data_IF_775865541083
#
_entry.id   IF_775865541083
#
_cell.length_a   1.000
_cell.length_b   1.000
_cell.length_c   1.000
_cell.angle_alpha   90.00
_cell.angle_beta   90.00
_cell.angle_gamma   90.00
#
_symmetry.space_group_name_H-M   'P 1'
#
loop_
_entity.id
_entity.type
_entity.pdbx_description
1 polymer ?
#
# COMPACT_ATOMS: atom_id res chain seq x y z
N UNK A 1 0.98 11.56 13.98
CA UNK A 1 1.38 11.29 12.05
C UNK A 1 0.59 12.84 11.53
N UNK A 2 1.04 12.39 10.65
CA UNK A 2 0.89 13.83 9.23
C UNK A 2 0.67 12.92 8.00
N UNK A 3 -0.12 13.40 7.09
CA UNK A 3 0.03 13.10 5.84
C UNK A 3 -0.03 14.36 4.70
N UNK A 4 0.38 13.96 4.32
CA UNK A 4 0.69 14.97 2.53
C UNK A 4 0.52 14.16 1.22
N UNK A 5 -0.32 14.98 0.10
CA UNK A 5 -0.84 14.30 -0.87
C UNK A 5 -0.13 14.94 -1.90
N UNK A 6 -0.03 14.54 -3.30
CA UNK A 6 0.44 15.16 -4.69
C UNK A 6 -0.09 14.28 -5.60
N UNK A 7 -0.97 14.88 -6.35
CA UNK A 7 -1.45 14.41 -7.61
C UNK A 7 -0.54 14.57 -9.24
N UNK A 8 0.35 13.75 -9.47
CA UNK A 8 1.21 13.58 -10.82
C UNK A 8 0.96 13.02 -11.76
N UNK A 9 0.94 13.59 -13.49
CA UNK A 9 1.92 13.20 -14.55
C UNK A 9 3.04 13.28 -14.78
N UNK A 10 3.67 13.95 -14.43
CA UNK A 10 5.28 13.68 -14.66
C UNK A 10 6.55 13.77 -13.35
N UNK A 11 6.95 13.06 -13.50
CA UNK A 11 8.10 12.72 -12.28
C UNK A 11 8.59 14.46 -11.90
N UNK A 12 8.69 15.18 -12.67
CA UNK A 12 9.57 16.56 -12.51
C UNK A 12 8.62 16.89 -11.47
N UNK A 13 7.36 16.57 -11.05
CA UNK A 13 6.00 17.25 -10.50
C UNK A 13 6.96 17.02 -9.19
N UNK A 14 6.42 15.23 -8.93
CA UNK A 14 6.98 14.69 -7.63
C UNK A 14 8.77 15.22 -7.19
N UNK A 15 9.34 15.42 -8.02
CA UNK A 15 10.99 15.41 -7.55
C UNK A 15 10.77 17.12 -6.70
N UNK A 16 10.29 18.13 -7.68
CA UNK A 16 10.05 19.11 -7.11
C UNK A 16 9.25 19.56 -5.67
N UNK A 17 8.22 18.57 -5.97
CA UNK A 17 7.49 18.78 -4.10
C UNK A 17 8.16 17.74 -2.95
N UNK A 18 9.28 16.62 -3.56
CA UNK A 18 9.79 15.86 -2.76
C UNK A 18 10.98 16.64 -1.91
N UNK A 19 11.21 17.69 -2.73
CA UNK A 19 12.70 18.90 -2.37
C UNK A 19 11.92 20.28 -1.62
N UNK A 20 10.49 20.39 -1.17
CA UNK A 20 10.22 20.88 -0.03
C UNK A 20 10.77 21.08 1.27
N UNK A 21 10.79 22.16 1.86
CA UNK A 21 11.11 22.26 3.17
C UNK A 21 10.23 21.23 4.39
N UNK A 22 8.78 21.16 3.98
CA UNK A 22 8.12 21.17 5.06
C UNK A 22 8.41 19.16 4.39
N UNK A 23 8.33 18.36 3.60
CA UNK A 23 8.31 16.88 3.21
C UNK A 23 9.71 16.44 4.03
N UNK A 24 11.02 17.44 3.48
CA UNK A 24 12.26 17.58 4.29
C UNK A 24 11.81 16.65 5.65
N UNK A 25 11.64 18.15 6.35
CA UNK A 25 11.84 17.79 7.42
C UNK A 25 10.60 16.82 8.40
N UNK A 26 9.08 16.58 7.47
CA UNK A 26 8.83 15.57 8.31
C UNK A 26 9.27 14.52 8.15
N UNK A 27 9.95 14.14 6.69
CA UNK A 27 11.06 12.79 6.89
C UNK A 27 11.98 12.63 7.68
N UNK A 28 12.32 13.79 8.09
CA UNK A 28 13.87 14.02 9.46
C UNK A 28 13.03 13.46 10.78
N UNK A 29 12.43 13.72 11.30
CA UNK A 29 11.16 13.89 12.34
C UNK A 29 10.29 12.90 12.41
N UNK A 30 10.22 11.52 11.28
CA UNK A 30 9.69 10.69 11.53
C UNK A 30 10.54 9.00 12.04
N UNK A 31 9.99 8.40 12.70
CA UNK A 31 10.30 6.40 12.67
C UNK A 31 10.54 6.16 11.76
N UNK A 32 8.98 6.40 11.60
CA UNK A 32 8.60 5.29 9.97
C UNK A 32 8.36 6.55 8.73
N UNK A 33 8.15 6.26 7.38
CA UNK A 33 7.23 7.28 6.50
C UNK A 33 6.49 5.45 5.31
N UNK A 34 6.16 5.56 5.01
CA UNK A 34 4.39 5.15 4.60
C UNK A 34 4.11 5.74 3.46
N UNK A 35 4.58 5.49 1.95
CA UNK A 35 4.38 5.73 0.86
C UNK A 35 3.36 4.78 0.20
N UNK A 36 2.03 5.52 -0.12
CA UNK A 36 1.37 4.82 -0.97
C UNK A 36 1.05 5.58 -2.63
N UNK A 37 1.28 4.36 -3.56
CA UNK A 37 0.96 5.24 -4.84
C UNK A 37 -0.09 4.54 -5.64
N UNK A 38 -0.98 5.20 -6.15
CA UNK A 38 -2.48 4.86 -6.17
C UNK A 38 -2.12 5.90 -7.79
N UNK A 39 -2.16 4.62 -8.98
CA UNK A 39 -1.93 5.09 -10.45
C UNK A 39 -2.90 4.53 -11.49
N UNK A 40 -3.09 5.54 -12.24
CA UNK A 40 -3.98 4.94 -13.50
C UNK A 40 -3.10 3.94 -14.40
N UNK A 41 -1.96 3.93 -14.71
CA UNK A 41 -0.40 3.82 -15.01
C UNK A 41 -0.49 2.71 -14.21
N UNK A 42 -0.42 1.01 -15.30
CA UNK A 42 -0.03 0.35 -14.13
C UNK A 42 1.31 -0.68 -15.19
N UNK A 43 2.42 0.77 -16.23
CA UNK A 43 3.54 0.63 -16.47
C UNK A 43 4.83 0.46 -15.15
N UNK A 44 5.25 -0.31 -15.19
CA UNK A 44 6.06 -0.87 -13.99
C UNK A 44 7.40 0.51 -14.28
N UNK A 45 8.07 0.86 -15.40
CA UNK A 45 8.63 1.98 -15.38
C UNK A 45 8.51 3.14 -14.60
N UNK A 46 7.52 3.24 -14.91
CA UNK A 46 6.63 4.70 -14.23
C UNK A 46 6.79 4.49 -12.50
N UNK A 47 6.26 3.44 -12.16
CA UNK A 47 6.00 3.19 -10.90
C UNK A 47 7.98 2.91 -10.10
N UNK A 48 8.59 2.21 -11.12
CA UNK A 48 10.38 2.49 -10.42
C UNK A 48 10.88 4.03 -10.57
N UNK A 49 10.37 4.73 -11.22
CA UNK A 49 10.91 6.18 -11.23
C UNK A 49 10.23 6.86 -9.95
N UNK A 50 8.90 6.53 -10.30
CA UNK A 50 8.25 7.59 -8.78
C UNK A 50 8.98 6.75 -7.25
N UNK A 51 9.11 5.23 -7.67
CA UNK A 51 9.95 4.94 -6.00
C UNK A 51 11.24 5.51 -6.04
N UNK A 52 12.27 5.43 -7.32
CA UNK A 52 13.59 5.54 -6.97
C UNK A 52 13.25 7.62 -6.37
N UNK A 53 12.30 8.69 -6.92
CA UNK A 53 12.36 9.39 -6.18
C UNK A 53 12.30 9.47 -5.09
N UNK A 54 10.82 8.34 -4.42
CA UNK A 54 10.95 8.45 -3.15
C UNK A 54 12.44 8.38 -2.21
N UNK A 55 12.89 7.11 -2.35
CA UNK A 55 13.81 7.01 -2.20
C UNK A 55 15.15 7.81 -1.38
N UNK A 56 15.17 8.99 -2.37
CA UNK A 56 16.28 10.03 -2.89
C UNK A 56 16.37 10.64 -1.17
N UNK A 57 14.78 11.11 -0.94
CA UNK A 57 14.49 11.92 0.22
C UNK A 57 14.15 11.29 1.83
N UNK A 58 13.43 9.79 1.58
CA UNK A 58 12.80 8.81 2.24
C UNK A 58 13.30 7.48 1.84
N UNK A 59 14.51 7.01 2.22
CA UNK A 59 15.48 5.89 1.84
C UNK A 59 14.97 4.84 2.50
N UNK A 60 13.95 5.03 4.20
CA UNK A 60 13.36 4.17 5.06
C UNK A 60 12.03 3.62 5.04
N UNK A 61 11.39 4.65 3.64
CA UNK A 61 10.12 4.73 3.60
C UNK A 61 9.67 2.74 2.60
N UNK A 62 8.39 2.56 3.48
CA UNK A 62 7.98 1.38 2.95
C UNK A 62 6.79 1.50 2.29
N UNK A 63 7.21 1.58 0.42
CA UNK A 63 6.39 1.90 -0.46
C UNK A 63 5.57 0.75 -1.10
N UNK A 64 4.66 1.19 -1.07
CA UNK A 64 3.61 0.63 -1.80
C UNK A 64 2.80 1.41 -3.19
N UNK A 65 2.20 0.54 -3.92
CA UNK A 65 1.53 0.83 -4.79
C UNK A 65 0.56 0.09 -5.28
N UNK A 66 -0.41 0.65 -6.11
CA UNK A 66 -1.86 -0.02 -6.96
C UNK A 66 -1.94 0.78 -8.06
N UNK A 67 -2.39 -0.33 -9.12
CA UNK A 67 -3.34 0.14 -9.99
C UNK A 67 -4.37 0.06 -9.52
N UNK A 68 -5.18 1.58 -10.35
CA UNK A 68 -6.38 1.89 -10.19
C UNK A 68 -7.58 2.33 -10.83
N UNK A 69 -8.46 2.46 -11.31
CA UNK A 69 -9.61 3.06 -12.10
C UNK A 69 -9.65 4.21 -12.28
N UNK A 70 -9.57 4.94 -11.07
CA UNK A 70 -9.80 6.05 -10.63
C UNK A 70 -9.26 6.51 -9.12
N UNK A 71 -8.46 7.78 -9.14
CA UNK A 71 -7.70 8.17 -8.11
C UNK A 71 -8.62 9.31 -6.99
N UNK A 72 -8.17 9.46 -5.71
CA UNK A 72 -9.29 10.59 -4.69
C UNK A 72 -8.02 11.64 -4.21
N UNK A 73 -7.98 12.58 -4.64
CA UNK A 73 -7.08 13.56 -4.91
C UNK A 73 -7.31 15.28 -4.57
N UNK A 74 -6.98 15.33 -3.24
CA UNK A 74 -7.43 17.31 -3.63
C UNK A 74 -8.57 17.40 -3.48
N UNK A 75 -9.60 15.93 -2.45
CA UNK A 75 -11.22 16.10 -2.48
C UNK A 75 -11.94 16.10 -3.72
N UNK A 76 -11.33 15.45 -4.99
CA UNK A 76 -12.06 14.87 -6.06
C UNK A 76 -11.73 13.39 -6.53
N UNK A 77 -12.90 13.07 -7.32
CA UNK A 77 -12.55 11.93 -8.53
C UNK A 77 -11.12 12.89 -9.53
N UNK A 78 -10.19 12.05 -9.23
CA UNK A 78 -9.22 12.28 -10.76
C UNK A 78 -9.56 10.74 -11.57
N UNK A 79 -8.84 11.21 -12.72
CA UNK A 79 -8.62 10.10 -13.37
C UNK A 79 -7.61 9.89 -14.52
N UNK A 80 -6.73 9.02 -15.03
CA UNK A 80 -5.72 8.87 -15.94
C UNK A 80 -4.72 10.04 -15.20
N UNK A 81 -4.46 9.74 -13.79
CA UNK A 81 -3.27 10.13 -13.19
C UNK A 81 -2.31 9.18 -12.34
N UNK A 82 -1.58 10.01 -11.19
CA UNK A 82 -0.47 9.13 -9.98
C UNK A 82 -0.88 9.51 -8.88
N UNK A 83 -1.37 9.71 -7.63
CA UNK A 83 -1.90 10.10 -6.61
C UNK A 83 -1.06 9.18 -5.45
N UNK A 84 0.12 10.67 -5.07
CA UNK A 84 0.93 9.83 -3.67
C UNK A 84 0.66 10.19 -2.78
N UNK A 85 0.40 9.34 -1.68
CA UNK A 85 0.44 9.89 -0.54
C UNK A 85 1.56 9.59 0.73
N UNK A 86 2.16 10.38 1.33
CA UNK A 86 3.51 9.92 2.64
C UNK A 86 2.88 10.16 3.50
N UNK A 87 3.10 9.18 4.52
CA UNK A 87 2.24 9.43 6.25
C UNK A 87 3.56 9.33 6.48
N UNK A 88 3.67 10.13 7.19
CA UNK A 88 4.68 10.07 8.62
C UNK A 88 4.43 10.02 9.88
N UNK A 89 4.92 8.55 10.24
CA UNK A 89 4.82 8.53 11.46
C UNK A 89 6.12 8.94 12.30
N UNK A 90 5.61 9.51 13.68
CA UNK A 90 6.52 9.79 14.77
C UNK A 90 6.83 8.22 15.81
N UNK A 91 6.16 7.41 16.42
CA UNK A 91 6.31 5.95 16.65
C UNK A 91 5.59 4.86 16.35
N UNK A 92 4.49 5.16 15.34
CA UNK A 92 3.79 3.74 14.65
C UNK A 92 5.28 3.23 13.81
N UNK A 93 5.98 2.18 14.10
CA UNK A 93 6.12 0.99 13.28
C UNK A 93 5.53 0.90 11.97
N UNK A 94 6.13 0.76 10.72
CA UNK A 94 5.58 0.54 9.55
C UNK A 94 6.39 -0.80 8.45
N UNK A 95 5.57 -2.30 8.34
CA UNK A 95 6.43 -3.19 7.56
C UNK A 95 5.91 -3.28 6.29
N UNK A 96 6.28 -3.75 5.31
CA UNK A 96 5.59 -4.49 4.22
C UNK A 96 5.97 -6.01 3.93
N UNK A 97 5.18 -6.74 3.20
CA UNK A 97 5.06 -7.78 2.94
C UNK A 97 4.27 -7.94 1.43
N UNK A 98 4.81 -8.81 0.39
CA UNK A 98 4.49 -9.33 -0.66
C UNK A 98 3.96 -10.85 -0.82
N UNK A 99 3.15 -11.43 -1.02
CA UNK A 99 3.14 -12.54 -1.09
C UNK A 99 2.11 -12.61 -3.15
N UNK A 100 2.74 -13.87 -3.69
CA UNK A 100 2.40 -14.08 -5.05
C UNK A 100 1.24 -15.49 -4.52
N UNK A 101 0.23 -15.37 -5.26
CA UNK A 101 -0.96 -16.40 -5.37
C UNK A 101 -1.12 -17.22 -6.47
N UNK A 102 -0.01 -16.70 -7.87
CA UNK A 102 -0.45 -17.78 -8.77
C UNK A 102 0.04 -19.24 -8.54
N UNK A 103 -1.69 -19.75 -9.26
CA UNK A 103 -1.15 -21.07 -8.80
C UNK A 103 -1.08 -21.83 -7.65
N UNK A 104 -1.56 -21.27 -6.75
CA UNK A 104 -1.30 -21.64 -5.17
C UNK A 104 -3.34 -21.64 -4.73
N UNK A 105 -2.95 -22.24 -3.81
CA UNK A 105 -4.47 -22.45 -2.90
C UNK A 105 -4.08 -20.76 -1.99
N UNK A 106 -5.19 -20.21 -2.48
CA UNK A 106 -4.94 -18.84 -1.53
C UNK A 106 -5.78 -19.01 -0.22
N UNK A 107 -6.54 -19.85 0.11
CA UNK A 107 -6.38 -19.94 1.96
C UNK A 107 -5.28 -20.45 2.48
N UNK A 108 -4.52 -20.78 1.94
CA UNK A 108 -3.09 -21.52 2.49
C UNK A 108 -2.12 -19.86 2.13
N UNK A 109 -1.79 -19.46 1.33
CA UNK A 109 -1.32 -18.60 0.98
C UNK A 109 -1.69 -17.28 2.05
N UNK A 110 -2.93 -17.19 2.30
CA UNK A 110 -3.23 -15.49 2.89
C UNK A 110 -2.87 -16.46 4.67
N UNK A 111 -2.81 -17.56 5.05
CA UNK A 111 -2.83 -18.19 6.20
C UNK A 111 -1.14 -18.57 6.53
N UNK A 112 -0.34 -18.39 5.43
CA UNK A 112 1.39 -18.13 5.62
C UNK A 112 1.26 -16.83 5.60
N UNK A 113 0.81 -16.14 5.04
CA UNK A 113 1.30 -14.41 5.25
C UNK A 113 0.28 -14.18 6.50
N UNK A 114 -0.28 -14.52 7.27
CA UNK A 114 -0.90 -13.77 8.61
C UNK A 114 0.37 -14.41 9.45
N UNK A 115 0.50 -15.78 9.38
CA UNK A 115 1.76 -16.39 10.21
C UNK A 115 3.22 -15.85 10.22
N UNK A 116 3.33 -15.65 9.04
CA UNK A 116 4.98 -14.58 9.05
C UNK A 116 4.46 -13.07 9.78
N UNK A 117 3.45 -12.79 9.48
CA UNK A 117 3.13 -11.26 10.11
C UNK A 117 3.44 -11.56 11.23
N UNK A 118 2.55 -12.32 12.00
CA UNK A 118 2.66 -12.89 13.43
C UNK A 118 3.90 -12.78 13.74
N UNK A 119 4.88 -13.91 13.25
CA UNK A 119 6.08 -14.19 13.77
C UNK A 119 7.07 -12.97 13.25
N UNK A 120 6.99 -11.62 12.76
CA UNK A 120 7.87 -10.82 12.69
C UNK A 120 7.24 -9.43 13.19
N UNK A 121 6.14 -9.39 13.61
CA UNK A 121 5.57 -7.51 13.79
C UNK A 121 4.90 -8.32 15.37
N UNK A 122 5.17 -7.12 16.26
CA UNK A 122 4.80 -7.64 17.60
C UNK A 122 3.97 -6.04 17.35
N UNK A 123 2.56 -6.01 18.49
CA UNK A 123 1.64 -5.20 18.72
C UNK A 123 0.93 -4.63 17.15
N UNK A 124 0.64 -5.43 16.71
CA UNK A 124 -0.28 -4.82 15.65
C UNK A 124 -1.10 -4.52 16.19
N UNK A 125 -1.36 -2.95 15.48
CA UNK A 125 -2.59 -2.09 15.42
C UNK A 125 -3.49 -2.23 14.12
N UNK A 126 -3.14 -3.19 13.03
CA UNK A 126 -3.44 -2.87 11.54
C UNK A 126 -2.72 -3.68 10.87
N UNK A 127 -3.75 -4.11 9.56
CA UNK A 127 -3.03 -4.68 8.30
C UNK A 127 -3.94 -4.04 7.43
N UNK A 128 -3.12 -3.22 6.37
CA UNK A 128 -3.96 -2.88 4.73
C UNK A 128 -3.56 -3.71 4.03
N UNK A 129 -4.27 -4.48 3.30
CA UNK A 129 -3.79 -5.46 2.34
C UNK A 129 -4.17 -4.79 1.09
N UNK A 130 -3.95 -4.73 -0.22
CA UNK A 130 -4.04 -4.53 -1.62
C UNK A 130 -3.73 -5.92 -2.48
N UNK A 131 -4.63 -6.10 -2.98
CA UNK A 131 -4.63 -7.15 -4.12
C UNK A 131 -4.84 -7.41 -5.29
N UNK A 132 -4.31 -8.14 -6.02
CA UNK A 132 -4.63 -8.18 -7.37
C UNK A 132 -6.22 -8.86 -7.83
N UNK A 133 -7.24 -8.51 -7.54
CA UNK A 133 -8.68 -9.17 -7.11
C UNK A 133 -9.08 -9.70 -8.30
N UNK A 134 -8.32 -9.60 -9.66
CA UNK A 134 -9.05 -10.16 -11.06
C UNK A 134 -8.13 -11.11 -11.01
N UNK A 135 -7.31 -11.81 -10.62
CA UNK A 135 -5.99 -12.98 -10.76
C UNK A 135 -6.84 -13.86 -9.18
N UNK A 136 -7.40 -13.76 -8.78
CA UNK A 136 -7.72 -14.66 -7.23
C UNK A 136 -8.93 -14.48 -6.74
N UNK A 137 -9.24 -15.66 -5.76
CA UNK A 137 -10.53 -15.25 -4.66
C UNK A 137 -9.97 -14.88 -3.38
N UNK A 138 -10.11 -13.73 -3.76
CA UNK A 138 -10.06 -13.05 -2.31
C UNK A 138 -10.65 -13.60 -1.25
N UNK A 139 -12.01 -13.35 -1.34
CA UNK A 139 -12.68 -14.42 -0.34
C UNK A 139 -12.01 -15.67 0.24
N UNK A 140 -11.65 -16.51 -0.63
CA UNK A 140 -10.77 -17.73 -0.08
C UNK A 140 -9.78 -16.94 0.74
N UNK A 141 -8.92 -16.31 0.02
CA UNK A 141 -7.73 -15.85 0.75
C UNK A 141 -7.76 -15.38 1.83
N UNK A 142 -8.71 -14.60 2.43
CA UNK A 142 -9.39 -13.93 3.36
C UNK A 142 -9.50 -14.63 4.35
N UNK A 143 -10.07 -15.71 4.13
CA UNK A 143 -10.44 -16.77 4.87
C UNK A 143 -9.51 -17.70 5.21
N UNK A 144 -8.06 -17.99 4.86
CA UNK A 144 -6.56 -18.22 5.09
C UNK A 144 -6.23 -17.17 6.08
N UNK A 145 -6.51 -15.65 5.77
CA UNK A 145 -5.66 -14.74 6.85
C UNK A 145 -6.23 -14.92 7.78
N UNK A 146 -7.67 -15.02 8.17
CA UNK A 146 -8.43 -15.67 9.71
C UNK A 146 -8.02 -16.40 9.87
N UNK A 147 -7.92 -17.20 9.30
CA UNK A 147 -7.46 -18.52 9.59
C UNK A 147 -6.16 -18.86 10.52
N UNK A 148 -4.96 -18.00 9.81
CA UNK A 148 -3.27 -18.19 10.17
C UNK A 148 -3.36 -16.70 11.43
N UNK A 149 -4.23 -16.66 11.67
CA UNK A 149 -3.96 -14.95 12.56
C UNK A 149 -4.89 -15.17 14.07
N UNK A 150 -3.83 -15.04 14.90
CA UNK A 150 -3.95 -15.19 16.70
C UNK A 150 -4.66 -13.76 17.40
N UNK A 151 -4.48 -12.58 16.62
CA UNK A 151 -4.43 -11.76 17.46
C UNK A 151 -6.02 -10.78 16.46
N UNK A 152 -6.00 -10.05 17.50
CA UNK A 152 -7.88 -9.72 16.95
C UNK A 152 -7.38 -7.82 16.51
N UNK A 153 -6.97 -7.64 15.52
CA UNK A 153 -6.39 -6.48 14.86
C UNK A 153 -7.27 -6.47 13.52
N UNK A 154 -7.91 -5.35 13.19
CA UNK A 154 -8.30 -4.79 12.14
C UNK A 154 -7.28 -5.05 10.70
N UNK A 155 -8.34 -5.99 9.66
CA UNK A 155 -7.73 -5.67 8.14
C UNK A 155 -8.49 -5.32 7.42
N UNK A 156 -8.41 -4.61 6.73
CA UNK A 156 -8.47 -3.69 5.62
C UNK A 156 -8.51 -3.31 4.53
N UNK A 157 -8.54 -3.16 3.48
CA UNK A 157 -7.89 -2.73 2.04
C UNK A 157 -8.95 -2.69 1.21
N UNK A 158 -8.27 -3.04 -0.70
CA UNK A 158 -8.66 -2.77 -1.75
C UNK A 158 -8.29 -3.46 -2.58
N UNK A 159 -9.13 -4.08 -3.93
CA UNK A 159 -8.64 -4.80 -5.12
C UNK A 159 -7.57 -3.41 -6.01
N UNK A 160 -6.81 -4.09 -6.63
CA UNK A 160 -5.84 -3.33 -7.61
C UNK A 160 -6.96 -3.37 -8.88
N UNK A 161 -7.00 -1.77 -9.93
CA UNK A 161 -8.13 -1.75 -11.10
C UNK A 161 -7.16 -1.19 -12.00
N UNK A 162 -7.72 -1.32 -13.29
CA UNK A 162 -6.80 -0.74 -14.53
C UNK A 162 -8.13 0.07 -14.92
N UNK A 163 -7.29 1.02 -15.31
CA UNK A 163 -8.05 2.37 -16.11
C UNK A 163 -8.94 1.89 -17.83
N UNK A 164 -7.47 1.76 -18.43
CA UNK A 164 -7.90 1.41 -19.48
C UNK A 164 -6.99 0.65 -20.15
N UNK A 165 -7.65 -0.21 -21.51
CA UNK A 165 -7.12 -1.22 -22.07
C UNK A 165 -6.79 -2.66 -21.53
N UNK A 166 -5.91 -3.41 -22.16
CA UNK A 166 -6.28 -4.54 -21.76
C UNK A 166 -4.37 -5.07 -20.75
N UNK A 167 -4.52 -4.11 -20.05
CA UNK A 167 -3.29 -3.94 -18.67
C UNK A 167 -3.31 -4.54 -17.64
N UNK A 168 -2.62 -5.73 -16.89
CA UNK A 168 -3.31 -6.43 -15.94
C UNK A 168 -3.04 -5.10 -14.81
N UNK A 169 -4.26 -5.40 -13.87
CA UNK A 169 -3.97 -5.11 -12.32
C UNK A 169 -2.52 -4.76 -11.84
N UNK A 170 -1.92 -4.49 -11.03
CA UNK A 170 -0.52 -4.65 -10.74
C UNK A 170 -0.60 -4.08 -8.96
N UNK A 171 0.41 -4.75 -8.11
CA UNK A 171 0.67 -4.18 -6.74
C UNK A 171 1.84 -3.99 -6.90
N UNK A 172 2.36 -3.25 -6.01
CA UNK A 172 4.08 -3.15 -6.06
C UNK A 172 4.09 -3.08 -4.05
N UNK A 173 5.17 -3.84 -3.84
CA UNK A 173 5.92 -3.36 -2.45
C UNK A 173 7.54 -2.83 -2.80
N UNK A 174 7.63 -1.77 -2.34
CA UNK A 174 9.12 -1.09 -2.69
C UNK A 174 9.65 -1.71 -4.55
N UNK A 175 10.71 -2.33 -4.93
CA UNK A 175 11.22 -2.18 -6.30
C UNK A 175 10.35 -3.84 -6.43
N UNK A 176 9.68 -4.35 -5.60
CA UNK A 176 8.68 -5.43 -6.20
C UNK A 176 7.50 -5.41 -7.06
N UNK A 177 6.93 -5.86 -7.94
CA UNK A 177 5.81 -6.08 -8.58
C UNK A 177 4.86 -7.21 -8.29
N UNK A 178 3.51 -7.10 -8.78
CA UNK A 178 3.13 -8.56 -8.82
C UNK A 178 1.78 -8.14 -9.27
N UNK A 179 1.50 -9.32 -10.44
CA UNK A 179 -0.17 -8.65 -11.41
C UNK A 179 -0.83 -10.42 -10.58
N UNK A 180 -0.41 -10.87 -9.72
CA UNK A 180 -0.90 -12.15 -9.00
C UNK A 180 -0.80 -12.12 -7.49
N UNK A 181 -0.43 -11.29 -6.78
CA UNK A 181 -0.63 -11.33 -5.95
C UNK A 181 -0.91 -10.20 -4.54
N UNK A 182 -0.67 -10.43 -3.41
CA UNK A 182 -1.05 -9.29 -2.19
C UNK A 182 0.26 -8.44 -1.43
N UNK A 183 -0.22 -6.89 -1.39
CA UNK A 183 0.76 -6.66 -0.40
C UNK A 183 -0.07 -6.44 0.94
N UNK A 184 0.71 -6.56 1.65
CA UNK A 184 0.21 -6.27 3.20
C UNK A 184 1.46 -5.26 3.60
N UNK A 185 0.70 -4.32 4.16
CA UNK A 185 1.02 -3.54 5.46
C UNK A 185 0.52 -3.57 6.97
N UNK A 186 1.76 -3.71 7.24
CA UNK A 186 1.65 -4.17 9.14
C UNK A 186 1.91 -2.50 10.16
N UNK A 187 0.48 -2.08 10.22
CA UNK A 187 1.25 -1.15 11.68
C UNK A 187 1.12 -1.45 12.74
N UNK A 188 2.56 -0.72 13.72
CA UNK A 188 2.70 -1.84 14.79
C UNK A 188 2.46 -0.14 15.81
N UNK A 189 2.82 -0.77 17.33
CA UNK A 189 2.53 0.45 18.34
C UNK A 189 1.10 0.09 18.92
N UNK A 190 1.29 1.15 19.87
CA UNK A 190 0.26 1.32 20.61
C UNK A 190 0.23 2.98 20.64
N UNK A 191 0.56 3.51 19.56
CA UNK A 191 -0.35 5.08 19.80
C UNK A 191 -0.88 5.19 18.69
N UNK A 192 -1.23 4.49 17.76
CA UNK A 192 -2.50 4.26 16.29
C UNK A 192 -3.41 3.29 16.42
N UNK A 193 -4.67 4.06 16.73
CA UNK A 193 -5.70 3.49 16.59
C UNK A 193 -6.89 3.54 15.04
N UNK A 194 -6.80 2.03 14.89
CA UNK A 194 -7.53 1.98 12.98
C UNK A 194 -8.92 1.48 13.26
N UNK A 195 -9.33 2.33 13.05
CA UNK A 195 -11.11 1.89 13.22
C UNK A 195 -11.09 1.55 11.23
N UNK A 196 -11.60 0.70 11.29
CA UNK A 196 -12.54 0.52 9.75
C UNK A 196 -13.90 1.01 9.95
N UNK A 197 -14.30 1.38 8.91
CA UNK A 197 -15.73 1.97 8.55
C UNK A 197 -16.28 1.22 7.50
N UNK A 198 -17.38 0.12 7.25
CA UNK A 198 -17.91 -0.53 6.08
C UNK A 198 -19.41 0.74 6.31
N UNK A 199 -19.62 0.87 4.72
CA UNK A 199 -20.24 1.26 3.76
C UNK A 199 -21.81 0.76 3.63
N UNK A 200 -21.39 -0.74 3.62
CA UNK A 200 -22.18 -1.82 2.78
C UNK A 200 -23.13 -2.17 3.43
N UNK A 201 -23.20 -1.90 5.22
CA UNK A 201 -24.41 -2.27 5.96
C UNK A 201 -25.40 -1.02 6.05
N UNK A 202 -26.14 -0.44 4.92
CA UNK A 202 -27.13 0.29 5.20
C UNK A 202 -28.14 -0.32 4.61
#
# INVERSE_FOLDING_TARGET
>A
MISRIISINQIETLKKWLQTEEVKNQTKRSLSVFAQIFSARSDPQWLTEIEAALRVVAPQAVIVGSSTMGEIGEGRLLTNTTVISLVFFEKTGVQGFLVDTKNQDEALVGKRLSEKIESNCQQIAGVLLLATSSSMDVSHFLKGVSAGRSGTYPVFGAGAGVYEGEQKPIVTLNHHFSSSGVVAVVFTGDDIDIVVLSLIHI
#
